data_IF_443514987492
#
_entry.id   IF_443514987492
#
_cell.length_a   1.000
_cell.length_b   1.000
_cell.length_c   1.000
_cell.angle_alpha   90.00
_cell.angle_beta   90.00
_cell.angle_gamma   90.00
#
_symmetry.space_group_name_H-M   'P 1'
#
loop_
_entity.id
_entity.type
_entity.pdbx_description
1 polymer ?
#
# COMPACT_ATOMS: atom_id res chain seq x y z
N UNK A 1 6.22 -6.36 0.35
CA UNK A 1 5.71 -4.84 0.38
C UNK A 1 6.98 -4.53 -0.85
N UNK A 2 6.61 -4.20 -2.20
CA UNK A 2 7.25 -3.76 -2.64
C UNK A 2 7.07 -1.98 -3.10
N UNK A 3 8.26 -0.92 -3.44
CA UNK A 3 8.16 0.19 -3.91
C UNK A 3 7.09 0.29 -4.99
N UNK A 4 6.21 1.55 -5.22
CA UNK A 4 5.51 1.68 -6.56
C UNK A 4 6.29 1.99 -7.62
N UNK A 5 5.85 1.65 -9.00
CA UNK A 5 5.96 1.45 -9.89
C UNK A 5 5.15 2.60 -11.11
N UNK A 6 5.70 3.85 -11.66
CA UNK A 6 5.25 5.03 -12.35
C UNK A 6 5.12 4.63 -13.46
N UNK A 7 4.35 3.24 -13.81
CA UNK A 7 4.28 2.26 -15.03
C UNK A 7 3.59 2.94 -16.14
N UNK A 8 2.34 3.63 -16.28
CA UNK A 8 1.74 4.23 -17.18
C UNK A 8 1.08 5.39 -17.64
N UNK A 9 1.46 6.38 -17.74
CA UNK A 9 1.00 7.84 -17.70
C UNK A 9 -1.00 7.49 -18.99
N UNK A 10 -1.51 7.38 -18.60
CA UNK A 10 -3.18 7.82 -19.35
C UNK A 10 -3.63 9.00 -19.88
N UNK A 11 -3.53 8.86 -21.10
CA UNK A 11 -4.43 10.41 -21.75
C UNK A 11 -5.68 9.95 -21.51
N UNK A 12 -6.42 10.75 -21.17
CA UNK A 12 -7.80 11.15 -21.14
C UNK A 12 -8.06 11.42 -22.75
N UNK A 13 -9.24 11.43 -23.45
CA UNK A 13 -9.82 11.74 -24.80
C UNK A 13 -9.86 13.43 -24.45
N UNK A 14 -10.47 14.08 -23.19
CA UNK A 14 -9.68 15.66 -23.39
C UNK A 14 -8.60 15.71 -23.03
N UNK A 15 -7.53 15.32 -23.45
CA UNK A 15 -5.81 15.72 -23.23
C UNK A 15 -5.39 16.23 -21.92
N UNK A 16 -5.92 15.47 -20.80
CA UNK A 16 -5.24 15.36 -19.70
C UNK A 16 -4.30 13.85 -19.06
N UNK A 17 -3.37 14.07 -18.85
CA UNK A 17 -2.08 13.19 -18.45
C UNK A 17 -2.46 12.69 -17.16
N UNK A 18 -2.89 11.35 -17.06
CA UNK A 18 -2.84 11.02 -15.38
C UNK A 18 -2.10 9.72 -15.26
N UNK A 19 -1.61 10.51 -14.32
CA UNK A 19 -0.03 9.68 -13.55
C UNK A 19 -0.65 7.99 -12.62
N UNK A 20 -0.72 7.36 -12.98
CA UNK A 20 -1.52 5.60 -11.83
C UNK A 20 -0.51 5.17 -12.17
N UNK A 21 0.51 4.68 -10.64
CA UNK A 21 0.93 3.16 -10.07
C UNK A 21 0.21 2.65 -9.93
N UNK A 22 0.76 0.96 -10.89
CA UNK A 22 -0.29 0.03 -11.31
C UNK A 22 0.10 -1.19 -10.66
N UNK A 23 0.80 -1.20 -9.81
CA UNK A 23 1.50 -2.16 -8.67
C UNK A 23 0.93 -1.63 -7.32
N UNK A 24 0.13 -1.30 -6.80
CA UNK A 24 -1.31 -1.01 -5.99
C UNK A 24 -1.91 -1.56 -5.08
N UNK A 25 -1.55 -2.10 -3.68
CA UNK A 25 -2.09 -3.10 -3.11
C UNK A 25 -2.61 -2.84 -1.52
N UNK A 26 -3.60 -3.10 -1.46
CA UNK A 26 -4.46 -2.91 -0.14
C UNK A 26 -4.19 -3.94 0.83
N UNK A 27 -3.82 -3.58 2.19
CA UNK A 27 -3.92 -4.76 3.08
C UNK A 27 -5.00 -4.10 4.46
N UNK A 28 -5.21 -5.14 5.20
CA UNK A 28 -5.74 -4.97 6.71
C UNK A 28 -4.76 -5.01 7.65
N UNK A 29 -4.37 -3.48 8.21
CA UNK A 29 -3.72 -3.75 9.67
C UNK A 29 -4.60 -4.27 10.20
N UNK A 30 -3.68 -5.16 11.08
CA UNK A 30 -5.02 -5.85 12.87
C UNK A 30 -4.24 -5.69 14.00
N UNK A 31 -2.56 -5.42 13.97
CA UNK A 31 -1.60 -5.07 15.23
C UNK A 31 -1.07 -4.18 14.96
N UNK A 32 -0.22 -3.60 15.83
CA UNK A 32 0.81 -3.04 15.93
C UNK A 32 1.68 -3.32 16.89
N UNK A 33 3.06 -3.46 17.17
CA UNK A 33 4.08 -3.37 18.58
C UNK A 33 4.90 -2.64 18.45
N UNK A 34 5.75 -2.51 19.33
CA UNK A 34 7.43 -1.42 19.20
C UNK A 34 7.64 -1.87 17.61
N UNK A 35 8.06 -3.32 17.18
CA UNK A 35 9.04 -3.17 16.29
C UNK A 35 7.95 -3.90 15.32
N UNK A 36 6.97 -4.07 14.56
CA UNK A 36 5.70 -4.85 13.56
C UNK A 36 4.74 -3.94 13.84
N UNK A 37 4.37 -4.35 12.05
CA UNK A 37 2.68 -4.41 12.49
C UNK A 37 2.67 -5.61 11.99
N UNK A 38 1.13 -5.78 12.10
CA UNK A 38 0.55 -7.35 11.76
C UNK A 38 -0.56 -6.73 10.61
N UNK A 39 -0.73 -7.49 9.34
CA UNK A 39 -1.30 -7.49 8.50
C UNK A 39 -2.37 -8.25 7.78
N UNK A 40 -3.47 -8.63 7.29
CA UNK A 40 -4.11 -9.76 6.68
C UNK A 40 -4.18 -9.24 4.74
N UNK A 41 -3.44 -9.98 4.49
CA UNK A 41 -3.03 -10.27 2.41
C UNK A 41 -4.41 -10.54 2.01
N UNK A 42 -5.24 -9.84 1.46
CA UNK A 42 -6.53 -10.66 0.60
C UNK A 42 -5.55 -11.40 -1.07
N UNK A 43 -4.59 -11.43 -1.07
CA UNK A 43 -4.03 -12.27 -2.07
C UNK A 43 -3.54 -13.41 -1.84
N UNK A 44 -3.39 -13.83 -0.73
CA UNK A 44 -2.40 -15.16 0.02
C UNK A 44 -3.46 -15.82 1.20
N UNK A 45 -4.16 -15.03 1.44
CA UNK A 45 -5.19 -15.80 2.79
C UNK A 45 -4.44 -15.59 3.84
N UNK A 46 -3.27 -15.27 4.03
CA UNK A 46 -3.24 -14.87 5.40
C UNK A 46 -3.15 -14.13 6.10
N UNK A 47 -3.00 -14.75 7.64
CA UNK A 47 -3.44 -13.45 8.88
C UNK A 47 -2.37 -13.48 9.31
N UNK A 48 -1.84 -12.02 10.12
CA UNK A 48 -1.69 -11.26 11.20
C UNK A 48 0.08 -11.75 10.75
N UNK A 49 -0.02 -11.16 9.30
CA UNK A 49 1.77 -11.46 8.90
C UNK A 49 2.63 -10.39 9.16
N UNK A 50 3.81 -10.81 10.24
CA UNK A 50 4.41 -9.78 10.58
C UNK A 50 5.46 -9.14 9.25
N UNK A 51 5.33 -7.93 9.64
CA UNK A 51 6.61 -7.01 9.10
C UNK A 51 7.35 -5.52 9.66
N UNK A 52 8.40 -5.25 9.91
CA UNK A 52 9.08 -4.31 10.31
C UNK A 52 8.47 -2.95 10.19
N UNK A 53 8.15 -2.22 10.97
CA UNK A 53 7.52 -0.84 10.93
C UNK A 53 8.26 0.04 10.17
N UNK A 54 9.59 -0.13 9.81
CA UNK A 54 10.23 0.70 8.92
C UNK A 54 10.17 0.17 7.65
N UNK A 55 10.15 -0.80 7.18
CA UNK A 55 9.87 -1.38 5.56
C UNK A 55 8.44 -0.88 5.69
N UNK A 56 7.41 -1.16 6.50
CA UNK A 56 5.78 -0.89 6.10
C UNK A 56 5.89 0.68 6.17
N UNK A 57 6.34 1.62 6.40
CA UNK A 57 6.59 2.99 6.90
C UNK A 57 7.23 3.35 5.35
N UNK A 58 8.31 3.28 5.01
CA UNK A 58 8.84 3.20 3.96
C UNK A 58 7.96 3.14 2.80
N UNK A 59 7.15 1.96 2.39
CA UNK A 59 6.20 1.45 1.20
C UNK A 59 4.95 2.47 1.64
N UNK A 60 4.58 2.61 2.79
CA UNK A 60 3.44 3.74 3.03
C UNK A 60 3.59 4.88 2.57
N UNK A 61 4.63 5.64 2.68
CA UNK A 61 5.21 7.19 2.58
C UNK A 61 5.26 7.35 0.95
N UNK A 62 5.74 5.97 0.36
CA UNK A 62 5.65 5.96 -1.08
C UNK A 62 4.51 6.12 -2.11
N UNK A 63 3.33 5.52 -1.03
CA UNK A 63 2.32 5.35 -1.79
C UNK A 63 1.14 6.46 -1.07
N UNK A 64 2.36 7.25 -1.23
CA UNK A 64 1.06 8.80 -0.21
C UNK A 64 0.04 8.56 0.70
N UNK A 65 0.71 8.00 2.03
CA UNK A 65 -0.06 7.63 3.25
C UNK A 65 -1.85 7.80 3.15
N UNK A 66 -1.86 6.69 2.44
CA UNK A 66 -3.53 6.64 2.73
C UNK A 66 -3.62 5.55 3.43
N UNK A 67 -4.51 6.17 4.54
CA UNK A 67 -5.49 4.33 5.14
C UNK A 67 -7.14 5.71 5.55
N UNK A 68 -7.80 4.35 5.97
CA UNK A 68 -8.75 4.20 6.43
C UNK A 68 -9.21 3.31 7.64
N UNK A 69 -10.19 3.97 8.56
CA UNK A 69 -10.15 3.06 9.82
C UNK A 69 -11.90 3.41 10.22
N UNK A 70 -12.90 2.68 10.58
CA UNK A 70 -14.08 2.97 11.07
C UNK A 70 -13.60 3.18 13.04
N UNK A 71 -14.87 3.07 13.24
CA UNK A 71 -15.18 3.56 15.13
C UNK A 71 -15.95 2.46 15.25
#
# INVERSE_FOLDING_TARGET
>A
MTAPELDQPWQTPQGKTVNGYRNTHTIIITGVDDHFIYYNNPLDGKKDVPTSKSRFEYSYNQMGKKALSID
#
